data_IF_040792060858
#
_entry.id   IF_040792060858
#
_cell.length_a   1.000
_cell.length_b   1.000
_cell.length_c   1.000
_cell.angle_alpha   90.00
_cell.angle_beta   90.00
_cell.angle_gamma   90.00
#
_symmetry.space_group_name_H-M   'P 1'
#
loop_
_entity.id
_entity.type
_entity.pdbx_description
1 polymer ?
#
# COMPACT_ATOMS: atom_id res chain seq x y z
N UNK A 1 -31.48 -12.37 -21.78
CA UNK A 1 -30.73 -12.35 -19.98
C UNK A 1 -29.08 -12.13 -20.37
N UNK A 2 -28.82 -10.42 -20.49
CA UNK A 2 -27.72 -9.80 -20.42
C UNK A 2 -27.07 -10.03 -19.02
N UNK A 3 -26.06 -11.10 -19.32
CA UNK A 3 -25.00 -11.16 -17.88
C UNK A 3 -24.15 -9.72 -18.27
N UNK A 4 -24.47 -8.87 -17.81
CA UNK A 4 -23.32 -7.89 -17.37
C UNK A 4 -22.27 -8.57 -16.43
N UNK A 5 -21.45 -8.94 -16.77
CA UNK A 5 -20.28 -9.20 -16.51
C UNK A 5 -19.59 -7.92 -16.19
N UNK A 6 -19.71 -6.94 -15.19
CA UNK A 6 -19.00 -6.69 -14.43
C UNK A 6 -17.78 -6.95 -13.58
N UNK A 7 -16.81 -6.81 -14.59
CA UNK A 7 -15.29 -7.42 -14.71
C UNK A 7 -14.90 -6.09 -14.44
N UNK A 8 -14.70 -5.42 -13.23
CA UNK A 8 -13.92 -4.52 -12.61
C UNK A 8 -12.54 -4.94 -13.23
N UNK A 9 -11.97 -4.12 -14.40
CA UNK A 9 -11.20 -3.92 -15.43
C UNK A 9 -9.76 -4.20 -14.30
N UNK A 10 -9.44 -5.17 -13.86
CA UNK A 10 -8.23 -5.37 -13.33
C UNK A 10 -7.34 -4.59 -13.23
N UNK A 11 -6.83 -3.93 -12.77
CA UNK A 11 -5.90 -2.66 -12.33
C UNK A 11 -4.39 -3.30 -12.90
N UNK A 12 -3.66 -3.35 -13.81
CA UNK A 12 -2.45 -4.51 -13.76
C UNK A 12 -1.45 -3.94 -12.84
N UNK A 13 -0.31 -4.09 -11.76
CA UNK A 13 0.35 -4.27 -11.02
C UNK A 13 0.96 -2.89 -11.00
N UNK A 14 1.29 -2.33 -12.91
CA UNK A 14 1.76 -1.11 -12.87
C UNK A 14 1.09 -0.08 -12.92
N UNK A 15 -0.21 -0.41 -13.41
CA UNK A 15 -0.80 0.74 -12.78
C UNK A 15 -1.44 1.45 -11.40
N UNK A 16 -1.76 0.25 -10.61
CA UNK A 16 -1.87 0.43 -9.14
C UNK A 16 -0.73 1.14 -8.43
N UNK A 17 0.57 0.53 -8.79
CA UNK A 17 1.25 1.39 -8.18
C UNK A 17 1.73 2.55 -8.54
N UNK A 18 1.53 2.89 -10.32
CA UNK A 18 1.37 3.83 -10.65
C UNK A 18 0.49 5.15 -9.97
N UNK A 19 -0.99 4.62 -9.87
CA UNK A 19 -1.66 5.54 -8.89
C UNK A 19 -1.64 5.58 -7.19
N UNK A 20 -0.89 5.07 -6.71
CA UNK A 20 -0.42 5.06 -5.36
C UNK A 20 0.22 6.33 -5.33
N UNK A 21 1.37 5.98 -6.25
CA UNK A 21 2.25 6.63 -6.58
C UNK A 21 2.32 9.12 -6.88
N UNK A 22 0.76 8.54 -7.62
CA UNK A 22 -0.18 10.02 -7.48
C UNK A 22 -0.35 10.62 -6.56
N UNK A 23 -0.85 9.92 -5.37
CA UNK A 23 -1.31 10.68 -4.15
C UNK A 23 -0.23 10.26 -3.29
N UNK A 24 1.40 10.43 -3.60
CA UNK A 24 2.26 10.35 -2.47
C UNK A 24 2.67 11.30 -1.52
N UNK A 25 1.35 12.37 -1.70
CA UNK A 25 1.10 13.62 -0.64
C UNK A 25 0.55 13.39 0.42
N UNK A 26 -0.50 11.70 0.57
CA UNK A 26 -1.12 11.50 1.50
C UNK A 26 -0.27 10.79 2.51
N UNK A 27 0.94 10.61 2.52
CA UNK A 27 1.64 10.11 2.61
C UNK A 27 3.00 11.02 3.64
N UNK A 28 2.65 11.70 3.37
CA UNK A 28 3.42 13.17 4.14
C UNK A 28 3.86 12.66 5.82
N UNK A 29 3.14 12.19 6.47
CA UNK A 29 3.52 11.95 7.76
C UNK A 29 3.92 11.12 8.10
N UNK A 30 4.54 10.11 6.76
CA UNK A 30 5.52 9.23 6.84
C UNK A 30 6.99 9.42 6.35
N UNK A 31 8.16 8.82 6.99
CA UNK A 31 9.07 8.84 6.70
C UNK A 31 8.98 8.11 5.09
N UNK A 32 8.66 6.68 5.09
CA UNK A 32 8.73 5.82 4.10
C UNK A 32 7.82 4.96 3.75
N UNK A 33 7.67 4.91 2.51
CA UNK A 33 6.07 3.66 2.04
C UNK A 33 6.84 3.06 1.29
N UNK A 34 6.72 2.15 1.43
CA UNK A 34 6.70 0.68 0.72
C UNK A 34 5.41 0.11 0.06
N UNK A 35 5.31 -0.36 -1.68
CA UNK A 35 4.54 -1.53 -1.63
C UNK A 35 4.95 -2.90 -1.05
N UNK A 36 4.43 -3.84 -0.87
CA UNK A 36 5.17 -5.33 -0.64
C UNK A 36 3.95 -6.01 -1.09
N UNK A 37 4.27 -7.54 -0.96
CA UNK A 37 3.18 -8.54 -1.31
C UNK A 37 2.80 -8.94 -2.38
N UNK A 38 1.64 -9.35 -2.60
CA UNK A 38 1.20 -10.46 -3.88
C UNK A 38 0.96 -8.75 -5.06
N UNK A 39 1.16 -8.04 -4.77
CA UNK A 39 0.90 -6.91 -6.15
C UNK A 39 2.37 -6.75 -6.84
N UNK A 40 3.39 -7.26 -6.36
CA UNK A 40 4.59 -7.10 -7.11
C UNK A 40 4.81 -8.43 -7.39
N UNK A 41 4.21 -9.22 -7.58
CA UNK A 41 4.36 -10.89 -8.18
C UNK A 41 3.62 -10.60 -9.74
N UNK A 42 4.73 -10.56 -10.10
CA UNK A 42 3.68 -10.49 -11.68
C UNK A 42 3.36 -11.53 -12.50
N UNK A 43 3.10 -12.61 -11.52
CA UNK A 43 2.75 -14.13 -12.16
C UNK A 43 1.17 -14.20 -10.98
N UNK A 44 0.81 -13.26 -10.53
CA UNK A 44 -0.24 -13.17 -9.23
C UNK A 44 -1.48 -12.22 -9.73
N UNK A 45 -2.68 -11.81 -9.24
CA UNK A 45 -3.32 -11.47 -9.56
C UNK A 45 -3.53 -10.83 -8.04
N UNK A 46 -3.08 -9.23 -7.80
CA UNK A 46 -3.56 -9.19 -6.14
C UNK A 46 -4.80 -9.77 -5.68
N UNK A 47 -4.89 -9.80 -4.74
CA UNK A 47 -6.03 -9.68 -3.87
C UNK A 47 -6.10 -8.46 -3.02
N UNK A 48 -5.22 -7.92 -2.66
CA UNK A 48 -5.51 -6.20 -1.85
C UNK A 48 -3.93 -5.93 -2.10
N UNK A 49 -3.94 -4.72 -1.54
CA UNK A 49 -2.20 -4.02 -1.76
C UNK A 49 -2.25 -3.82 -0.09
N UNK A 50 -0.83 -4.30 -0.16
CA UNK A 50 -0.14 -4.05 0.97
C UNK A 50 1.12 -3.07 0.98
N UNK A 51 0.53 -2.36 2.10
CA UNK A 51 1.43 -1.05 1.95
C UNK A 51 2.26 -0.93 3.01
N UNK A 52 3.60 -1.03 3.45
CA UNK A 52 4.47 -0.13 4.37
C UNK A 52 4.97 1.51 5.11
N UNK A 53 3.89 1.39 6.25
CA UNK A 53 4.52 2.83 6.42
C UNK A 53 5.48 2.79 7.78
N UNK A 54 6.70 3.32 7.07
CA UNK A 54 7.31 3.36 8.51
C UNK A 54 7.82 5.46 8.84
N UNK A 55 7.36 5.42 10.27
CA UNK A 55 7.61 7.23 10.57
C UNK A 55 8.46 6.91 11.89
N UNK A 56 9.53 7.88 12.16
CA UNK A 56 10.26 8.58 12.86
C UNK A 56 9.41 9.22 14.12
N UNK A 57 8.33 9.85 14.19
CA UNK A 57 7.59 9.95 14.83
C UNK A 57 6.11 9.78 14.92
N UNK A 58 5.46 9.64 15.77
CA UNK A 58 4.30 9.15 15.52
C UNK A 58 3.35 10.36 15.71
N UNK A 59 2.20 10.21 14.89
CA UNK A 59 1.07 11.32 14.49
C UNK A 59 0.34 11.15 15.54
N UNK A 60 -0.21 11.91 16.19
CA UNK A 60 -1.32 11.86 17.30
C UNK A 60 -2.74 11.51 16.35
N UNK A 61 -2.70 11.97 15.24
CA UNK A 61 -4.01 11.52 13.80
C UNK A 61 -3.73 10.31 12.92
N UNK A 62 -2.84 9.66 13.19
CA UNK A 62 -2.40 8.36 12.69
C UNK A 62 -3.47 7.21 11.98
N UNK A 63 -4.29 7.08 13.01
CA UNK A 63 -5.59 6.23 12.48
C UNK A 63 -6.33 6.84 11.71
N UNK A 64 -6.22 8.29 11.91
CA UNK A 64 -7.29 9.10 11.05
C UNK A 64 -6.63 9.14 9.81
N UNK A 65 -5.19 9.29 9.52
CA UNK A 65 -5.19 9.61 8.30
C UNK A 65 -4.89 8.23 7.54
N UNK A 66 -4.38 7.55 8.42
CA UNK A 66 -4.81 5.43 7.47
C UNK A 66 -6.15 5.67 6.74
N UNK A 67 -7.32 5.75 7.77
CA UNK A 67 -8.32 5.61 7.59
C UNK A 67 -8.85 6.72 6.31
N UNK A 68 -8.64 7.80 6.11
CA UNK A 68 -8.73 8.65 4.93
C UNK A 68 -7.81 7.87 3.80
N UNK A 69 -6.66 7.47 3.21
CA UNK A 69 -5.80 7.09 2.75
C UNK A 69 -6.61 6.24 2.18
N UNK A 70 -7.03 5.05 3.24
CA UNK A 70 -7.81 4.17 2.75
C UNK A 70 -8.94 3.82 2.08
N UNK A 71 -9.49 5.21 2.22
CA UNK A 71 -10.68 4.77 1.88
C UNK A 71 -10.74 5.69 0.65
N UNK A 72 -9.60 6.90 -0.25
CA UNK A 72 -9.08 6.85 -1.14
C UNK A 72 -8.69 6.03 -1.88
N UNK A 73 -7.46 5.24 -1.60
CA UNK A 73 -6.99 4.46 -2.31
C UNK A 73 -7.63 3.11 -2.86
N UNK A 74 -8.63 2.45 -1.62
CA UNK A 74 -9.67 1.94 -2.07
C UNK A 74 -10.90 2.19 -3.26
N UNK A 75 -11.41 3.47 -3.49
CA UNK A 75 -12.07 3.55 -4.10
C UNK A 75 -11.20 3.84 -5.68
N UNK A 76 -9.79 4.37 -5.85
CA UNK A 76 -9.45 4.66 -6.62
C UNK A 76 -8.87 3.35 -7.54
N UNK A 77 -8.09 2.23 -6.32
CA UNK A 77 -7.73 1.41 -7.23
C UNK A 77 -8.58 -0.15 -7.17
N UNK A 78 -9.86 -0.30 -6.26
CA UNK A 78 -10.80 -1.34 -6.53
C UNK A 78 -10.29 -2.50 -5.74
N UNK A 79 -9.49 -2.52 -4.88
CA UNK A 79 -8.91 -3.89 -4.08
C UNK A 79 -8.60 -2.77 -2.47
N UNK A 80 -9.03 -3.94 -1.46
CA UNK A 80 -8.82 -3.55 -0.47
C UNK A 80 -7.40 -3.43 -0.12
N UNK A 81 -7.12 -2.61 1.40
CA UNK A 81 -6.07 -1.70 1.25
C UNK A 81 -5.06 -2.63 2.67
N UNK A 82 -4.20 -3.01 2.70
CA UNK A 82 -3.87 -3.40 4.47
C UNK A 82 -2.56 -2.27 4.57
N UNK A 83 -2.22 -1.91 5.83
CA UNK A 83 -1.19 -0.93 6.28
C UNK A 83 -0.42 -1.73 7.30
N UNK A 84 0.66 -1.94 7.01
CA UNK A 84 1.95 -2.72 8.44
C UNK A 84 2.17 -1.14 8.44
N UNK A 85 2.13 -0.47 10.06
CA UNK A 85 2.67 0.57 10.12
C UNK A 85 3.85 0.38 11.43
N UNK A 86 4.93 1.03 11.43
CA UNK A 86 5.92 0.61 12.14
C UNK A 86 6.80 2.03 12.14
N UNK A 87 7.11 1.98 13.41
CA UNK A 87 8.41 3.18 13.76
C UNK A 87 9.70 2.77 13.33
N UNK A 88 10.77 3.52 13.09
CA UNK A 88 12.28 3.26 12.77
C UNK A 88 12.98 2.51 13.42
N UNK A 89 12.41 2.58 15.06
CA UNK A 89 13.00 1.58 16.01
C UNK A 89 12.02 0.20 15.52
N UNK A 90 10.58 0.13 15.67
CA UNK A 90 10.26 -1.13 15.37
C UNK A 90 10.61 -1.91 14.12
N UNK A 91 10.97 -1.01 13.23
CA UNK A 91 11.42 -2.24 12.14
C UNK A 91 13.18 -2.42 12.13
N UNK A 92 13.93 -1.73 12.75
CA UNK A 92 15.38 -2.07 13.06
C UNK A 92 15.17 -3.35 14.00
N UNK A 93 14.12 -3.12 14.86
CA UNK A 93 14.19 -4.35 15.55
C UNK A 93 13.42 -5.98 15.02
N UNK A 94 12.38 -5.63 14.21
CA UNK A 94 11.74 -6.88 13.52
C UNK A 94 12.65 -6.84 12.13
N UNK A 95 13.68 -6.35 11.90
CA UNK A 95 13.98 -6.30 10.50
C UNK A 95 13.08 -6.58 9.61
N UNK A 96 11.89 -6.18 9.17
CA UNK A 96 10.96 -6.32 8.24
C UNK A 96 11.11 -5.93 6.80
N UNK A 97 11.76 -5.20 7.27
CA UNK A 97 12.10 -5.02 5.26
C UNK A 97 13.60 -6.14 4.66
N UNK A 98 14.22 -6.47 6.06
CA UNK A 98 14.93 -7.78 5.31
C UNK A 98 14.24 -8.76 5.01
N UNK A 99 13.01 -9.60 6.32
CA UNK A 99 12.35 -10.42 5.99
C UNK A 99 11.28 -10.52 4.70
N UNK A 100 11.03 -9.63 4.19
CA UNK A 100 10.53 -9.27 2.97
C UNK A 100 11.69 -9.64 1.78
N UNK A 101 12.71 -9.80 2.01
CA UNK A 101 13.69 -10.06 1.05
C UNK A 101 13.39 -9.82 -0.43
N UNK A 102 13.40 -8.16 -0.85
CA UNK A 102 13.10 -7.89 -1.83
C UNK A 102 11.94 -7.58 -2.98
N UNK A 103 10.91 -8.51 -2.06
CA UNK A 103 9.78 -8.44 -2.33
C UNK A 103 8.78 -7.06 -2.06
N UNK A 104 9.45 -6.08 -2.07
CA UNK A 104 9.25 -4.19 -2.12
C UNK A 104 9.63 -3.60 -3.10
N UNK A 105 8.52 -2.52 -3.50
CA UNK A 105 8.82 -1.38 -3.82
C UNK A 105 8.81 0.11 -3.37
N UNK A 106 9.90 1.21 -3.25
CA UNK A 106 10.05 1.77 -2.21
C UNK A 106 9.45 3.09 -3.27
N UNK A 107 8.58 3.70 -2.23
CA UNK A 107 7.74 4.92 -3.08
C UNK A 107 8.01 5.81 -2.27
N UNK A 108 8.48 6.23 -1.07
CA UNK A 108 8.96 7.42 -0.98
C UNK A 108 10.14 6.79 0.35
#
# INVERSE_FOLDING_TARGET
MIFINTYMRLKSNKEISRLIKQHITLFENFNYVYLFGSLLDVNKVPNDIDILLIYSERSDNIIHDLNFICSILEKECGLPVDFTVLSIEEERETNFLTRISSSYLKLK
#
